data_IF_134026811787
#
_entry.id   IF_134026811787
#
_cell.length_a   1.000
_cell.length_b   1.000
_cell.length_c   1.000
_cell.angle_alpha   90.00
_cell.angle_beta   90.00
_cell.angle_gamma   90.00
#
_symmetry.space_group_name_H-M   'P 1'
#
loop_
_entity.id
_entity.type
_entity.pdbx_description
1 polymer ?
#
# COMPACT_ATOMS: atom_id res chain seq x y z
N UNK A 1 18.22 -9.13 -24.62
CA UNK A 1 16.87 -8.70 -24.13
C UNK A 1 16.45 -9.29 -22.94
N UNK A 2 16.32 -10.60 -22.68
CA UNK A 2 16.03 -10.97 -21.24
C UNK A 2 16.78 -10.35 -20.27
N UNK A 3 18.09 -10.19 -20.28
CA UNK A 3 18.48 -9.23 -18.94
C UNK A 3 17.65 -7.86 -18.87
N UNK A 4 17.93 -7.22 -19.54
CA UNK A 4 17.13 -6.08 -19.95
C UNK A 4 16.07 -5.93 -19.49
N UNK A 5 14.89 -7.01 -19.72
CA UNK A 5 13.53 -7.04 -19.59
C UNK A 5 13.31 -7.26 -17.82
N UNK A 6 14.49 -8.31 -17.51
CA UNK A 6 14.65 -8.82 -15.99
C UNK A 6 14.73 -7.60 -14.71
N UNK A 7 15.76 -6.96 -15.27
CA UNK A 7 16.18 -5.80 -14.18
C UNK A 7 14.87 -4.06 -14.59
N UNK A 8 14.34 -4.04 -15.74
CA UNK A 8 13.48 -3.41 -15.68
C UNK A 8 12.02 -3.89 -14.72
N UNK A 9 11.82 -5.01 -14.57
CA UNK A 9 10.76 -5.94 -13.81
C UNK A 9 11.08 -5.25 -11.95
N UNK A 10 12.36 -5.59 -11.83
CA UNK A 10 12.97 -5.32 -10.82
C UNK A 10 12.58 -3.99 -10.40
N UNK A 11 13.43 -2.95 -10.88
CA UNK A 11 13.26 -1.68 -10.78
C UNK A 11 11.87 -0.88 -10.69
N UNK A 12 10.76 -1.59 -11.40
CA UNK A 12 9.76 -1.08 -11.01
C UNK A 12 9.01 -1.89 -10.01
N UNK A 13 9.33 -2.99 -9.79
CA UNK A 13 8.49 -3.52 -8.47
C UNK A 13 9.19 -2.61 -7.48
N UNK A 14 10.23 -2.40 -7.36
CA UNK A 14 11.01 -1.50 -5.97
C UNK A 14 10.66 0.01 -6.21
N UNK A 15 10.31 0.33 -7.30
CA UNK A 15 9.78 1.65 -7.44
C UNK A 15 8.32 1.72 -6.67
N UNK A 16 7.41 1.02 -7.55
CA UNK A 16 5.79 0.56 -6.78
C UNK A 16 5.95 0.28 -5.53
N UNK A 17 6.80 -0.07 -4.94
CA UNK A 17 6.72 -0.67 -3.64
C UNK A 17 7.36 0.27 -2.64
N UNK A 18 8.48 1.43 -2.80
CA UNK A 18 8.68 2.46 -2.36
C UNK A 18 7.73 3.18 -2.32
N UNK A 19 6.67 3.46 -3.40
CA UNK A 19 5.87 4.64 -3.38
C UNK A 19 4.59 3.95 -2.29
N UNK A 20 4.30 2.77 -2.42
CA UNK A 20 3.18 2.07 -1.49
C UNK A 20 3.76 2.77 -0.01
N UNK A 21 4.72 2.20 0.33
CA UNK A 21 5.34 1.83 1.50
C UNK A 21 5.36 3.93 1.93
N UNK A 22 5.55 4.77 1.21
CA UNK A 22 5.25 5.84 1.39
C UNK A 22 3.74 6.16 1.74
N UNK A 23 3.37 5.99 0.63
CA UNK A 23 1.42 5.96 1.17
C UNK A 23 1.12 5.48 2.36
N UNK A 24 1.87 4.17 2.65
CA UNK A 24 0.92 3.93 3.92
C UNK A 24 1.48 4.64 5.21
N UNK A 25 2.61 5.07 5.05
CA UNK A 25 3.59 5.62 6.07
C UNK A 25 2.53 7.76 6.43
N UNK A 26 2.08 7.78 5.54
CA UNK A 26 1.42 8.65 5.67
C UNK A 26 -0.07 8.90 5.67
N UNK A 27 -0.75 7.17 5.64
CA UNK A 27 -2.12 7.26 6.03
C UNK A 27 -2.14 6.85 7.60
N UNK A 28 -1.18 6.24 7.94
CA UNK A 28 -1.62 5.29 8.93
C UNK A 28 -1.84 6.91 10.25
N UNK A 29 -0.55 7.72 10.23
CA UNK A 29 -0.30 8.97 11.13
C UNK A 29 -1.49 9.66 10.94
N UNK A 30 -2.08 9.94 10.19
CA UNK A 30 -3.15 10.82 9.87
C UNK A 30 -4.65 10.28 10.08
N UNK A 31 -4.48 9.08 10.08
CA UNK A 31 -5.99 8.01 10.46
C UNK A 31 -5.25 7.80 12.10
N UNK A 32 -4.47 7.72 12.92
CA UNK A 32 -4.88 7.85 14.21
C UNK A 32 -4.84 8.96 14.73
N UNK A 33 -4.03 9.94 14.25
CA UNK A 33 -4.96 11.74 14.92
C UNK A 33 -6.15 11.72 14.82
N UNK A 34 -7.10 11.39 13.26
CA UNK A 34 -8.53 11.79 13.49
C UNK A 34 -9.45 10.61 14.00
N UNK A 35 -8.84 9.73 14.67
CA UNK A 35 -9.27 9.10 15.42
C UNK A 35 -9.21 9.42 16.67
N UNK A 36 -8.25 9.86 17.23
CA UNK A 36 -7.77 10.31 18.65
C UNK A 36 -8.28 12.13 18.92
N UNK A 37 -8.53 12.25 17.86
CA UNK A 37 -9.67 13.43 17.48
C UNK A 37 -11.31 13.73 16.93
N UNK A 38 -11.66 12.31 17.13
CA UNK A 38 -12.74 12.34 16.29
C UNK A 38 -13.21 13.10 14.93
N UNK A 39 -12.30 13.06 14.66
CA UNK A 39 -12.40 13.23 12.83
C UNK A 39 -12.32 12.53 11.72
N UNK A 40 -13.13 13.03 10.90
CA UNK A 40 -12.78 12.09 9.52
C UNK A 40 -11.57 12.11 8.57
N UNK A 41 -10.70 11.27 8.31
CA UNK A 41 -9.75 11.09 7.54
C UNK A 41 -10.20 10.68 6.23
N UNK A 42 -10.17 11.26 4.83
CA UNK A 42 -10.27 10.53 3.94
C UNK A 42 -9.10 10.62 3.16
N UNK A 43 -8.56 8.93 2.96
CA UNK A 43 -6.72 8.64 2.36
C UNK A 43 -7.32 9.14 0.79
N UNK A 44 -5.95 9.47 0.19
CA UNK A 44 -5.75 10.10 -1.02
C UNK A 44 -6.52 8.88 -1.56
N UNK A 45 -6.86 9.36 -2.96
CA UNK A 45 -7.37 8.92 -3.88
C UNK A 45 -8.55 7.86 -3.76
N UNK A 46 -9.45 8.27 -2.07
CA UNK A 46 -10.48 7.49 -1.82
C UNK A 46 -10.42 6.39 -1.44
N UNK A 47 -8.93 6.00 -1.35
CA UNK A 47 -8.94 4.33 -1.29
C UNK A 47 -9.55 4.05 0.16
N UNK A 48 -9.24 5.06 1.61
CA UNK A 48 -10.06 4.30 2.41
C UNK A 48 -10.73 5.67 3.42
N UNK A 49 -11.69 5.57 3.81
CA UNK A 49 -12.15 6.63 4.88
C UNK A 49 -12.18 6.01 6.00
N UNK A 50 -11.71 6.64 6.99
CA UNK A 50 -11.31 6.54 8.37
C UNK A 50 -12.13 7.80 9.28
N UNK A 51 -13.46 7.24 9.82
CA UNK A 51 -14.22 8.12 10.52
C UNK A 51 -13.77 7.79 12.39
N UNK A 52 -13.22 8.83 12.92
CA UNK A 52 -13.25 8.26 14.24
C UNK A 52 -15.00 9.12 14.41
N UNK A 53 -15.42 8.15 15.64
CA UNK A 53 -16.57 8.62 16.22
C UNK A 53 -16.60 8.90 17.77
N UNK A 54 -17.10 10.43 18.14
CA UNK A 54 -16.91 10.48 19.62
C UNK A 54 -18.10 10.10 20.31
N UNK A 55 -18.72 8.79 20.36
CA UNK A 55 -19.59 9.12 20.78
C UNK A 55 -19.47 9.04 22.52
N UNK A 56 -19.48 9.86 23.16
CA UNK A 56 -19.47 10.51 24.44
C UNK A 56 -18.83 9.45 25.81
N UNK A 57 -18.25 8.63 25.52
CA UNK A 57 -18.05 7.65 26.69
C UNK A 57 -16.72 6.22 25.48
N UNK A 58 -16.78 6.58 24.21
CA UNK A 58 -15.90 5.72 23.32
C UNK A 58 -15.92 6.24 21.98
N UNK A 59 -14.47 6.26 21.68
CA UNK A 59 -14.03 6.25 20.45
C UNK A 59 -14.36 5.32 19.66
N UNK A 60 -14.75 5.18 18.71
CA UNK A 60 -15.13 3.94 17.88
C UNK A 60 -14.30 4.23 16.38
N UNK A 61 -13.44 3.07 15.76
CA UNK A 61 -12.87 3.46 14.58
C UNK A 61 -13.92 2.73 13.87
N UNK A 62 -14.39 3.75 12.65
CA UNK A 62 -14.94 2.92 11.72
C UNK A 62 -14.08 3.31 10.67
N UNK A 63 -13.62 2.10 9.03
CA UNK A 63 -12.91 2.00 8.37
C UNK A 63 -13.91 1.93 7.04
N UNK A 64 -13.94 2.55 6.20
CA UNK A 64 -14.93 2.29 4.53
C UNK A 64 -13.59 1.96 3.82
N UNK A 65 -13.23 0.70 3.45
CA UNK A 65 -12.48 0.19 2.19
C UNK A 65 -13.31 0.33 0.94
N UNK A 66 -12.73 1.41 0.07
CA UNK A 66 -13.59 1.11 -1.01
C UNK A 66 -12.95 0.49 -2.23
N UNK A 67 -13.60 0.33 -3.24
CA UNK A 67 -13.61 -0.91 -3.50
C UNK A 67 -12.09 -1.50 -4.84
N UNK A 68 -11.56 0.40 -5.22
CA UNK A 68 -10.33 0.80 -5.73
C UNK A 68 -9.13 0.43 -4.51
N UNK A 69 -9.56 0.10 -3.23
CA UNK A 69 -8.27 0.10 -2.45
C UNK A 69 -7.95 -1.43 -2.43
N UNK A 70 -8.93 -2.59 -2.76
CA UNK A 70 -8.48 -3.79 -3.12
C UNK A 70 -8.27 -4.16 -4.19
N UNK A 71 -8.47 -3.59 -5.37
CA UNK A 71 -7.17 -3.68 -6.46
C UNK A 71 -6.03 -2.89 -6.45
N UNK A 72 -5.77 -2.38 -5.60
CA UNK A 72 -4.32 -1.67 -4.89
C UNK A 72 -3.48 -2.52 -4.75
N UNK A 73 -4.30 -3.54 -3.55
CA UNK A 73 -3.54 -4.06 -3.00
C UNK A 73 -3.24 -5.24 -3.57
N UNK A 74 -4.04 -5.96 -4.42
CA UNK A 74 -4.00 -7.00 -5.65
C UNK A 74 -2.49 -6.37 -6.22
N UNK A 75 -2.55 -5.50 -6.88
CA UNK A 75 -1.59 -4.67 -7.88
C UNK A 75 -0.57 -4.73 -7.15
N UNK A 76 -0.24 -4.69 -5.74
CA UNK A 76 0.55 -4.91 -5.00
C UNK A 76 1.42 -5.82 -4.63
N UNK A 77 0.70 -7.19 -3.91
CA UNK A 77 1.13 -8.39 -4.27
C UNK A 77 1.45 -9.08 -5.59
N UNK A 78 0.87 -8.84 -6.78
CA UNK A 78 1.35 -9.23 -8.01
C UNK A 78 2.74 -8.47 -8.54
N UNK A 79 3.20 -7.16 -7.81
CA UNK A 79 4.20 -6.46 -7.95
C UNK A 79 5.53 -7.38 -6.92
N UNK A 80 4.71 -7.78 -5.79
CA UNK A 80 6.07 -8.32 -4.76
C UNK A 80 6.18 -9.46 -5.32
N UNK A 81 5.31 -10.60 -6.19
CA UNK A 81 5.52 -11.89 -6.41
C UNK A 81 6.56 -11.59 -7.78
N UNK A 82 6.40 -10.52 -8.47
CA UNK A 82 6.85 -10.41 -10.24
C UNK A 82 8.67 -10.11 -8.82
N UNK A 83 8.97 -9.11 -8.38
CA UNK A 83 10.16 -8.94 -7.70
C UNK A 83 10.76 -9.94 -7.48
N UNK A 84 10.04 -10.77 -6.62
CA UNK A 84 10.73 -12.26 -5.79
C UNK A 84 10.95 -12.98 -6.67
N UNK A 85 10.33 -13.14 -7.98
CA UNK A 85 10.66 -14.27 -9.46
C UNK A 85 11.42 -13.30 -9.65
N UNK A 86 11.74 -12.34 -10.08
CA UNK A 86 12.98 -11.63 -10.79
C UNK A 86 14.37 -11.59 -10.59
N UNK A 87 14.25 -11.91 -8.59
CA UNK A 87 15.73 -11.95 -7.70
C UNK A 87 15.52 -13.35 -7.97
N UNK A 88 15.04 -14.33 -7.56
CA UNK A 88 15.08 -16.04 -7.66
C UNK A 88 15.30 -16.35 -8.82
N UNK A 89 15.27 -15.75 -10.13
CA UNK A 89 15.73 -16.34 -11.90
C UNK A 89 16.67 -15.63 -11.85
N UNK A 90 17.09 -14.29 -11.47
CA UNK A 90 18.71 -13.84 -11.74
C UNK A 90 18.94 -14.60 -10.94
N UNK A 91 19.11 -14.87 -9.69
CA UNK A 91 19.93 -15.94 -8.97
C UNK A 91 20.43 -17.07 -9.41
N UNK A 92 18.56 -17.72 -10.01
CA UNK A 92 19.20 -19.27 -10.56
C UNK A 92 20.39 -19.11 -12.52
N UNK A 93 20.02 -18.32 -12.89
CA UNK A 93 20.55 -18.00 -14.04
C UNK A 93 22.25 -16.82 -14.18
N UNK A 94 22.93 -16.78 -12.29
CA UNK A 94 24.09 -16.12 -13.15
C UNK A 94 25.29 -17.62 -12.66
N UNK A 95 24.70 -18.52 -13.31
CA UNK A 95 25.60 -19.60 -13.61
C UNK A 95 26.15 -19.51 -15.30
#
# INVERSE_FOLDING_TARGET
MKKIILDIFKYSGVSFFATFSILVALIIPNGVNSFLNGTTFQAPLNLLTISGIANGSENSLEIHFTRIFFWQILLLYTCLAFMIFGIVYAKKNKK
#
